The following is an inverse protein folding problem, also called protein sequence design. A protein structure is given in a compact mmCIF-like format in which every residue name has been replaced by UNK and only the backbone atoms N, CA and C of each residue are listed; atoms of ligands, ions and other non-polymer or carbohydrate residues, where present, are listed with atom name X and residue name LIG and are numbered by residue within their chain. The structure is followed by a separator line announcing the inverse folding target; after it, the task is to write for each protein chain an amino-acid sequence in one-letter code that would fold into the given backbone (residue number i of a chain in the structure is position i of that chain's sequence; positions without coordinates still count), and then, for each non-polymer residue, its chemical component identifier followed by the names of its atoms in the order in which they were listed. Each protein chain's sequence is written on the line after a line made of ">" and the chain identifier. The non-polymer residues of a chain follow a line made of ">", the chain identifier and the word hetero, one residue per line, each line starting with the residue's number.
data_IF_793274463056
#
_entry.id   IF_793274463056
#
_cell.length_a   1.000
_cell.length_b   1.000
_cell.length_c   1.000
_cell.angle_alpha   90.00
_cell.angle_beta   90.00
_cell.angle_gamma   90.00
#
_symmetry.space_group_name_H-M   'P 1'
#
loop_
_entity.id
_entity.type
_entity.pdbx_description
1 polymer ?
#
# COMPACT_ATOMS: atom_id res chain seq x y z
N UNK A 1 -18.08 -30.57 0.47
CA UNK A 1 -18.57 -29.11 -0.12
C UNK A 1 -18.38 -27.84 1.15
N UNK A 2 -17.50 -26.68 0.34
CA UNK A 2 -17.34 -26.00 1.92
C UNK A 2 -18.79 -25.05 1.92
N UNK A 3 -19.41 -24.32 2.41
CA UNK A 3 -20.52 -23.50 2.31
C UNK A 3 -20.20 -22.59 2.74
N UNK A 4 -20.37 -21.82 1.14
CA UNK A 4 -20.25 -20.17 0.99
C UNK A 4 -20.43 -19.35 2.20
N UNK A 5 -20.81 -19.57 3.05
CA UNK A 5 -21.42 -18.59 3.99
C UNK A 5 -19.44 -18.67 5.32
N UNK A 6 -19.56 -20.18 5.31
CA UNK A 6 -17.90 -20.53 6.04
C UNK A 6 -16.55 -19.77 5.71
N UNK A 7 -16.76 -20.11 4.11
CA UNK A 7 -15.54 -19.61 3.43
C UNK A 7 -15.73 -17.64 3.48
N UNK A 8 -16.63 -17.47 3.51
CA UNK A 8 -16.81 -16.50 3.55
C UNK A 8 -16.59 -15.86 5.20
N UNK A 9 -16.99 -16.38 6.11
CA UNK A 9 -16.63 -16.41 7.25
C UNK A 9 -15.24 -16.18 7.73
N UNK A 10 -14.60 -17.44 7.39
CA UNK A 10 -13.03 -17.77 6.95
C UNK A 10 -12.14 -16.38 6.67
N UNK A 11 -12.45 -16.17 5.62
CA UNK A 11 -11.72 -14.83 4.93
C UNK A 11 -12.10 -13.54 5.84
N UNK A 12 -12.79 -13.57 6.72
CA UNK A 12 -13.13 -12.18 8.01
C UNK A 12 -11.86 -12.58 8.54
N UNK A 13 -12.23 -13.92 9.30
CA UNK A 13 -11.76 -14.18 10.58
C UNK A 13 -10.03 -14.18 10.65
N UNK A 14 -9.52 -15.02 9.45
CA UNK A 14 -8.19 -15.30 9.48
C UNK A 14 -7.65 -14.19 9.64
N UNK A 15 -7.29 -12.36 8.70
CA UNK A 15 -7.09 -11.83 8.67
C UNK A 15 -7.22 -11.19 10.25
N UNK A 16 -8.22 -10.91 10.48
CA UNK A 16 -8.70 -10.03 11.78
C UNK A 16 -7.88 -10.62 13.26
N UNK A 17 -7.23 -11.77 12.81
CA UNK A 17 -6.28 -12.66 14.21
C UNK A 17 -5.09 -11.80 13.95
N UNK A 18 -4.52 -11.30 12.81
CA UNK A 18 -3.26 -10.55 12.86
C UNK A 18 -3.44 -9.20 13.50
N UNK A 19 -4.63 -8.52 13.63
CA UNK A 19 -4.76 -7.53 13.99
C UNK A 19 -4.30 -7.06 15.40
N UNK A 20 -4.45 -8.35 16.71
CA UNK A 20 -3.67 -7.64 17.78
C UNK A 20 -2.39 -7.66 17.92
N UNK A 21 -1.72 -8.45 16.80
CA UNK A 21 -0.09 -8.59 16.52
C UNK A 21 0.49 -7.04 15.79
N UNK A 22 -0.67 -6.01 15.90
CA UNK A 22 -0.21 -4.90 15.44
C UNK A 22 0.15 -3.65 16.95
N UNK A 23 0.87 -2.79 16.74
CA UNK A 23 0.95 -1.89 17.95
C UNK A 23 -0.45 -0.91 17.89
N UNK A 24 -1.16 -0.66 18.88
CA UNK A 24 -2.81 0.05 18.83
C UNK A 24 -2.78 1.37 18.69
N UNK A 25 -1.54 2.03 18.93
CA UNK A 25 -0.92 3.75 18.49
C UNK A 25 -0.97 3.67 17.02
N UNK A 26 -0.16 2.70 16.11
CA UNK A 26 -0.39 2.41 14.75
C UNK A 26 -1.92 2.20 14.05
N UNK A 27 -2.62 1.26 14.84
CA UNK A 27 -3.97 0.98 14.47
C UNK A 27 -4.81 1.89 14.44
N UNK A 28 -4.51 2.73 15.50
CA UNK A 28 -5.55 3.83 15.44
C UNK A 28 -5.39 4.83 14.56
N UNK A 29 -4.18 4.93 14.18
CA UNK A 29 -3.49 6.14 13.03
C UNK A 29 -3.99 5.94 11.91
N UNK A 30 -3.94 4.10 11.13
CA UNK A 30 -3.83 4.07 10.11
C UNK A 30 -5.44 3.26 10.04
N UNK A 31 -6.34 3.58 11.36
CA UNK A 31 -7.68 3.26 10.61
C UNK A 31 -8.69 4.01 9.73
N UNK A 32 -8.40 5.48 9.93
CA UNK A 32 -8.77 6.77 8.80
C UNK A 32 -8.30 6.09 7.71
N UNK A 33 -7.28 6.10 7.15
CA UNK A 33 -6.61 5.69 6.04
C UNK A 33 -7.58 4.70 5.46
N UNK A 34 -7.25 3.34 6.16
CA UNK A 34 -7.89 1.78 5.66
C UNK A 34 -8.91 2.30 5.59
N UNK A 35 -10.36 2.53 6.27
CA UNK A 35 -11.68 3.09 6.02
C UNK A 35 -11.55 4.05 4.83
N UNK A 36 -11.12 4.84 4.78
CA UNK A 36 -11.09 5.91 2.91
C UNK A 36 -10.86 4.91 2.16
N UNK A 37 -9.94 4.34 1.69
CA UNK A 37 -9.31 3.04 0.49
C UNK A 37 -10.81 2.90 0.48
N UNK A 38 -11.44 1.78 1.83
CA UNK A 38 -12.55 1.01 1.50
C UNK A 38 -13.57 1.81 1.32
N UNK A 39 -13.56 2.67 1.37
CA UNK A 39 -14.79 3.47 0.98
C UNK A 39 -14.43 3.66 -0.74
N UNK A 40 -13.58 3.87 -1.26
CA UNK A 40 -13.18 3.99 -2.25
C UNK A 40 -12.96 2.87 -3.59
N UNK A 41 -12.82 2.00 -2.72
CA UNK A 41 -12.82 -0.04 -3.55
C UNK A 41 -14.40 0.21 -3.36
N UNK A 42 -15.35 0.62 -2.63
CA UNK A 42 -16.76 0.19 -2.18
C UNK A 42 -17.29 0.79 -3.68
N UNK A 43 -17.21 1.93 -3.63
CA UNK A 43 -18.05 2.85 -4.76
C UNK A 43 -17.19 2.35 -5.97
N UNK A 44 -16.06 1.79 -5.71
CA UNK A 44 -15.58 1.41 -8.06
C UNK A 44 -16.06 0.16 -7.53
N UNK A 45 -16.12 -0.63 -6.51
CA UNK A 45 -16.85 -1.60 -6.97
C UNK A 45 -18.60 -1.44 -7.43
N UNK A 46 -18.88 -0.55 -7.20
CA UNK A 46 -20.45 -0.02 -7.76
C UNK A 46 -19.94 0.03 -8.89
N UNK A 47 -19.45 0.68 -9.22
CA UNK A 47 -19.27 1.31 -10.79
C UNK A 47 -18.83 0.12 -11.56
N UNK A 48 -17.69 -0.51 -11.31
CA UNK A 48 -17.74 -2.04 -12.15
C UNK A 48 -18.68 -2.81 -12.49
N UNK A 49 -19.79 -2.70 -11.44
CA UNK A 49 -20.62 -3.83 -11.17
C UNK A 49 -21.92 -3.22 -12.54
N UNK A 50 -21.96 -1.90 -11.86
CA UNK A 50 -22.83 -0.72 -13.31
C UNK A 50 -22.28 -0.85 -14.40
N UNK A 51 -21.24 -0.86 -14.72
CA UNK A 51 -20.17 -1.01 -16.01
C UNK A 51 -20.24 -2.48 -16.57
N UNK A 52 -20.47 -3.85 -15.66
CA UNK A 52 -19.79 -4.86 -16.22
C UNK A 52 -18.25 -5.10 -16.34
N UNK A 53 -17.72 -4.43 -15.94
CA UNK A 53 -16.37 -4.48 -15.86
C UNK A 53 -16.19 -5.99 -15.33
N UNK A 54 -16.43 -6.25 -14.48
CA UNK A 54 -16.22 -7.89 -13.97
C UNK A 54 -17.74 -8.89 -13.57
N UNK A 55 -17.79 -9.77 -14.59
CA UNK A 55 -18.95 -10.86 -14.09
C UNK A 55 -18.67 -11.43 -13.66
N UNK A 56 -19.26 -11.26 -11.62
CA UNK A 56 -19.08 -12.26 -10.94
C UNK A 56 -19.83 -13.50 -11.17
N UNK A 57 -19.23 -14.66 -11.42
CA UNK A 57 -20.53 -15.72 -11.52
C UNK A 57 -20.80 -16.57 -10.41
N UNK A 58 -19.87 -16.12 -9.35
CA UNK A 58 -20.35 -16.89 -7.49
C UNK A 58 -19.76 -16.03 -6.90
N UNK A 59 -21.30 -14.68 -6.64
CA UNK A 59 -20.72 -14.00 -5.60
C UNK A 59 -20.67 -14.65 -4.37
N UNK A 60 -20.43 -14.20 -3.37
CA UNK A 60 -20.51 -14.65 -2.56
C UNK A 60 -21.33 -13.95 -1.35
N UNK A 61 -21.56 -12.83 -1.38
CA UNK A 61 -22.45 -12.01 -1.13
C UNK A 61 -23.95 -11.68 -1.81
N UNK A 62 -24.53 -11.53 -1.81
CA UNK A 62 -25.74 -11.12 -2.57
C UNK A 62 -26.47 -9.65 -2.69
N UNK A 63 -25.19 -9.04 -2.71
CA UNK A 63 -25.12 -7.91 -2.84
C UNK A 63 -23.98 -7.00 -4.33
N UNK A 64 -24.52 -5.42 -4.56
CA UNK A 64 -23.63 -4.66 -5.76
C UNK A 64 -22.02 -5.02 -5.17
N UNK A 65 -21.65 -4.88 -3.42
CA UNK A 65 -20.53 -5.02 -3.41
C UNK A 65 -20.29 -6.04 -2.31
N UNK A 66 -19.05 -7.25 -2.42
CA UNK A 66 -18.56 -8.00 -1.37
C UNK A 66 -17.90 -7.74 0.06
N UNK A 67 -18.85 -6.82 0.76
CA UNK A 67 -18.48 -5.99 2.31
C UNK A 67 -17.25 -7.19 2.76
N UNK A 68 -17.74 -8.46 2.58
CA UNK A 68 -17.37 -9.15 3.40
C UNK A 68 -15.65 -9.68 2.88
N UNK A 69 -15.84 -9.26 1.66
CA UNK A 69 -13.78 -9.13 1.33
C UNK A 69 -13.36 -7.86 1.44
N UNK A 70 -14.08 -6.83 1.29
CA UNK A 70 -13.87 -5.46 1.49
C UNK A 70 -13.51 -5.38 2.69
N UNK A 71 -14.20 -5.79 3.90
CA UNK A 71 -14.07 -5.78 5.54
C UNK A 71 -12.84 -6.61 6.08
N UNK A 72 -12.65 -7.87 5.63
CA UNK A 72 -12.03 -8.68 5.66
C UNK A 72 -10.28 -8.90 4.95
N UNK A 73 -10.17 -9.31 4.30
CA UNK A 73 -8.70 -9.59 3.63
C UNK A 73 -8.14 -8.15 3.20
N UNK A 74 -9.37 -7.36 2.33
CA UNK A 74 -8.62 -5.68 2.19
C UNK A 74 -8.45 -4.73 3.20
N UNK A 75 -9.13 -4.66 4.18
CA UNK A 75 -9.06 -3.64 5.44
C UNK A 75 -7.98 -4.56 6.16
N UNK A 76 -7.46 -5.36 6.45
CA UNK A 76 -6.39 -5.90 7.11
C UNK A 76 -5.13 -5.78 6.29
N UNK A 77 -5.09 -6.08 4.87
CA UNK A 77 -3.84 -5.76 4.07
C UNK A 77 -3.63 -4.63 3.78
N UNK A 78 -4.72 -3.30 4.16
CA UNK A 78 -4.23 -2.17 3.92
C UNK A 78 -3.65 -1.56 4.91
N UNK A 79 -4.02 -1.87 6.33
CA UNK A 79 -3.71 -1.73 8.01
C UNK A 79 -1.93 -2.18 7.37
N UNK A 80 -1.96 -3.43 7.29
CA UNK A 80 -0.91 -4.22 7.49
C UNK A 80 0.48 -3.31 6.24
N UNK A 81 -0.02 -3.25 5.60
CA UNK A 81 1.07 -2.27 4.39
C UNK A 81 1.11 -0.83 4.68
N UNK A 82 0.39 -0.13 5.27
CA UNK A 82 0.37 0.84 6.00
C UNK A 82 0.95 0.76 7.00
N UNK A 83 1.61 0.04 7.79
CA UNK A 83 2.21 -0.40 8.97
C UNK A 83 3.19 -0.41 8.44
N UNK A 84 3.97 -1.23 7.52
CA UNK A 84 5.05 -1.56 7.08
C UNK A 84 5.69 -0.35 5.91
N UNK A 85 5.28 0.40 5.36
CA UNK A 85 5.59 1.53 4.84
C UNK A 85 5.96 2.65 5.46
N UNK A 86 4.99 2.62 6.46
CA UNK A 86 5.23 3.62 7.45
C UNK A 86 6.36 3.62 8.54
N UNK A 87 7.26 4.79 8.24
CA UNK A 87 8.36 4.58 9.02
C UNK A 87 9.77 4.18 7.65
N UNK A 88 9.72 3.54 7.17
CA UNK A 88 11.00 2.51 6.14
C UNK A 88 10.98 3.95 5.02
N UNK A 89 10.36 4.51 4.58
CA UNK A 89 10.19 5.51 3.30
C UNK A 89 11.50 6.66 3.52
N UNK A 90 11.26 6.94 5.16
CA UNK A 90 11.84 7.91 5.64
C UNK A 90 13.09 7.44 6.02
N UNK A 91 13.26 6.85 6.32
CA UNK A 91 14.87 5.63 6.39
C UNK A 91 15.88 6.24 4.84
N UNK A 92 14.75 5.85 4.10
CA UNK A 92 15.35 5.71 2.26
C UNK A 92 15.62 7.58 1.95
N UNK A 93 14.59 8.11 2.60
CA UNK A 93 14.45 9.72 2.01
C UNK A 93 15.87 10.49 3.21
N UNK A 94 16.13 9.88 4.09
CA UNK A 94 17.22 10.57 4.95
C UNK A 94 18.33 10.30 4.54
N UNK A 95 18.82 8.82 4.43
CA UNK A 95 20.04 7.70 4.16
C UNK A 95 20.13 9.22 2.62
N UNK A 96 18.97 9.32 1.35
CA UNK A 96 19.70 10.57 0.60
C UNK A 96 19.65 11.92 0.45
N UNK A 97 19.21 12.15 1.85
CA UNK A 97 18.98 13.59 2.10
C UNK A 97 20.46 14.14 2.80
N UNK A 98 20.70 13.33 3.55
CA UNK A 98 22.45 13.16 3.67
C UNK A 98 23.11 13.21 2.59
N UNK A 99 22.97 11.87 2.20
CA UNK A 99 23.88 11.87 0.86
C UNK A 99 24.00 13.17 -0.24
N UNK A 100 22.92 13.68 -0.40
CA UNK A 100 22.79 14.58 -0.93
C UNK A 100 23.26 16.16 -0.56
N UNK A 101 23.13 16.18 0.71
CA UNK A 101 23.98 17.46 1.61
C UNK A 101 25.46 17.30 1.68
N UNK A 102 26.09 15.77 2.07
CA UNK A 102 27.51 15.48 1.58
C UNK A 102 28.16 16.12 0.49
N UNK A 103 27.04 15.89 -0.61
CA UNK A 103 27.92 15.92 -2.11
C UNK A 103 27.63 17.72 -2.21
N UNK A 104 26.77 18.47 -1.20
CA UNK A 104 26.97 20.09 -1.62
C UNK A 104 27.99 20.50 -1.09
N UNK A 105 28.91 19.97 -0.43
CA UNK A 105 29.91 20.33 0.25
C UNK A 105 31.23 19.71 -0.20
N UNK A 106 31.41 18.38 -0.87
CA UNK A 106 32.37 17.67 -1.38
C UNK A 106 32.16 17.45 -3.60
N UNK A 107 32.60 18.29 -3.77
CA UNK A 107 32.79 18.42 -5.52
C UNK A 107 32.57 19.39 -5.96
N UNK A 108 33.12 20.29 -5.91
CA UNK A 108 33.39 21.77 -6.56
C UNK A 108 34.11 20.86 -7.96
N UNK A 109 33.82 21.56 -9.27
CA UNK A 109 33.61 21.02 -10.65
C UNK A 109 34.68 21.23 -11.50
N UNK A 110 35.95 20.35 -11.21
CA UNK A 110 37.11 21.33 -11.73
C UNK A 110 37.89 20.00 -12.24
N UNK A 111 37.85 18.47 -12.78
CA UNK A 111 38.69 17.56 -13.50
C UNK A 111 38.14 16.45 -14.69
N UNK A 112 37.09 17.42 -15.38
CA UNK A 112 37.32 16.97 -16.78
C UNK A 112 37.60 17.75 -17.58
N UNK A 113 38.28 19.11 -17.57
CA UNK A 113 38.36 19.70 -19.17
C UNK A 113 39.74 19.93 -19.28
N UNK A 114 40.90 19.36 -18.39
CA UNK A 114 42.06 19.88 -18.67
C UNK A 114 42.74 18.47 -19.23
N UNK A 115 41.77 17.74 -19.48
CA UNK A 115 42.39 16.23 -20.13
C UNK A 115 42.49 16.47 -21.97
N UNK A 116 41.34 17.53 -22.22
CA UNK A 116 41.17 17.21 -23.46
C UNK A 116 41.87 18.26 -24.48
N UNK A 117 42.26 19.23 -23.99
CA UNK A 117 43.21 20.43 -24.48
C UNK A 117 44.55 19.65 -24.75
N UNK A 118 45.22 18.47 -24.14
CA UNK A 118 46.63 17.88 -24.99
C UNK A 118 46.34 16.75 -25.52
N UNK A 119 45.58 16.42 -25.99
CA UNK A 119 45.15 15.90 -27.60
C UNK A 119 45.20 16.00 -28.66
N UNK A 120 44.62 17.85 -28.48
CA UNK A 120 44.63 18.58 -29.79
C UNK A 120 45.95 19.48 -29.99
N UNK A 121 47.01 19.23 -29.55
CA UNK A 121 47.88 20.29 -30.14
C UNK A 121 48.87 19.46 -30.65
#
# INVERSE_FOLDING_TARGET
>A
MVNKKTFALAMLIIPWITVPFMEKKSFFRFLPVASFVNLIISVLSVIANKKKWWETKNPLSPGFVDFTYILGPFFITTLWVFKLTYGNFLKYLITNIELSGSVAKKGSPQQSQSQLTHQLA
#
